data_IF_777493161252
#
_entry.id   IF_777493161252
#
_cell.length_a   1.000
_cell.length_b   1.000
_cell.length_c   1.000
_cell.angle_alpha   90.00
_cell.angle_beta   90.00
_cell.angle_gamma   90.00
#
_symmetry.space_group_name_H-M   'P 1'
#
loop_
_entity.id
_entity.type
_entity.pdbx_description
1 polymer ?
#
# COMPACT_ATOMS: atom_id res chain seq x y z
N UNK A 1 5.20 -6.45 -13.22
CA UNK A 1 5.10 -5.56 -14.79
C UNK A 1 5.15 -4.55 -14.70
N UNK A 2 3.64 -3.89 -14.33
CA UNK A 2 3.91 -2.11 -14.06
C UNK A 2 4.94 -1.66 -13.61
N UNK A 3 5.58 -2.06 -12.44
CA UNK A 3 6.11 -1.22 -11.76
C UNK A 3 7.95 -1.23 -13.38
N UNK A 4 7.86 -2.35 -13.81
CA UNK A 4 9.31 -2.35 -14.16
C UNK A 4 8.42 -1.81 -15.81
N UNK A 5 7.40 -1.77 -16.36
CA UNK A 5 7.47 -1.33 -17.39
C UNK A 5 6.99 0.59 -17.07
N UNK A 6 7.07 1.07 -15.76
CA UNK A 6 7.03 2.34 -15.73
C UNK A 6 8.65 3.10 -15.79
N UNK A 7 9.68 2.10 -15.32
CA UNK A 7 11.08 2.22 -15.80
C UNK A 7 11.55 2.62 -17.16
N UNK A 8 10.89 1.37 -17.88
CA UNK A 8 11.32 1.74 -19.38
C UNK A 8 10.98 2.94 -19.80
N UNK A 9 9.41 3.28 -19.41
CA UNK A 9 9.41 5.03 -20.41
C UNK A 9 9.70 6.22 -18.91
N UNK A 10 10.68 6.30 -18.19
CA UNK A 10 11.24 7.45 -17.47
C UNK A 10 10.75 7.22 -15.93
N UNK A 11 10.20 6.16 -15.28
CA UNK A 11 9.73 6.70 -13.92
C UNK A 11 10.74 5.87 -13.28
N UNK A 12 10.69 6.62 -12.05
CA UNK A 12 11.53 5.80 -10.89
C UNK A 12 10.57 4.65 -10.34
N UNK A 13 10.34 3.75 -10.01
CA UNK A 13 9.73 3.16 -9.38
C UNK A 13 10.32 3.09 -7.80
N UNK A 14 9.48 3.45 -7.08
CA UNK A 14 9.45 3.50 -5.55
C UNK A 14 8.91 2.42 -4.62
N UNK A 15 9.27 1.24 -4.59
CA UNK A 15 8.39 -0.17 -3.83
C UNK A 15 7.87 0.24 -2.40
N UNK A 16 6.65 0.19 -2.26
CA UNK A 16 6.24 0.38 -0.95
C UNK A 16 4.98 -0.44 -0.49
N UNK A 17 5.04 -2.34 -0.14
CA UNK A 17 4.80 -2.93 -0.19
C UNK A 17 5.23 -3.78 0.61
N UNK A 18 4.71 -4.73 2.26
CA UNK A 18 5.16 -5.21 2.77
C UNK A 18 5.21 -6.71 2.23
N UNK A 19 7.07 -7.14 2.61
CA UNK A 19 7.10 -8.29 1.71
C UNK A 19 7.55 -9.55 3.48
N UNK A 20 6.74 -9.54 4.24
CA UNK A 20 7.47 -10.19 5.76
C UNK A 20 6.69 -11.38 5.27
N UNK A 21 7.82 -12.01 4.99
CA UNK A 21 7.50 -14.23 4.62
C UNK A 21 6.68 -14.42 6.09
N UNK A 22 5.76 -15.60 6.01
CA UNK A 22 5.34 -15.95 7.47
C UNK A 22 4.56 -17.37 6.58
N UNK A 23 4.78 -18.90 7.69
CA UNK A 23 3.63 -19.57 7.36
C UNK A 23 2.42 -19.39 6.82
N UNK A 24 1.77 -20.30 5.77
CA UNK A 24 0.63 -19.92 5.54
C UNK A 24 0.04 -18.17 5.54
N UNK A 25 1.07 -17.22 4.90
CA UNK A 25 0.50 -16.00 5.06
C UNK A 25 -0.84 -15.71 3.94
N UNK A 26 -1.31 -14.82 4.88
CA UNK A 26 -2.93 -14.31 4.13
C UNK A 26 -2.73 -13.65 2.92
N UNK A 27 -1.79 -12.58 2.81
CA UNK A 27 -1.47 -12.23 1.38
C UNK A 27 -0.06 -12.95 0.45
N UNK A 28 -0.27 -13.88 -0.93
CA UNK A 28 0.49 -14.04 -1.37
C UNK A 28 1.64 -12.95 -1.87
N UNK A 29 2.69 -13.27 -1.25
CA UNK A 29 3.92 -11.98 -2.25
C UNK A 29 5.14 -12.37 -2.68
N UNK A 30 4.72 -14.11 -2.62
CA UNK A 30 5.85 -14.42 -3.70
C UNK A 30 5.92 -14.03 -4.79
N UNK A 31 5.52 -13.71 -5.56
CA UNK A 31 5.49 -13.00 -7.10
C UNK A 31 6.34 -11.44 -7.00
N UNK A 32 5.83 -10.96 -5.54
CA UNK A 32 6.59 -9.88 -5.54
C UNK A 32 8.21 -9.70 -5.10
N UNK A 33 8.08 -10.83 -4.41
CA UNK A 33 9.37 -11.33 -3.85
C UNK A 33 10.72 -11.77 -5.03
N UNK A 34 10.17 -12.88 -5.74
CA UNK A 34 10.66 -12.72 -7.26
C UNK A 34 10.93 -11.47 -8.05
N UNK A 35 9.74 -10.78 -8.71
CA UNK A 35 9.82 -9.27 -9.31
C UNK A 35 10.82 -8.60 -8.77
N UNK A 36 11.15 -8.86 -6.97
CA UNK A 36 11.96 -7.32 -6.94
C UNK A 36 13.69 -8.38 -7.05
N UNK A 37 13.92 -9.46 -7.52
CA UNK A 37 14.97 -9.53 -7.90
C UNK A 37 15.08 -10.04 -9.09
N UNK A 38 14.04 -10.13 -10.34
CA UNK A 38 14.31 -10.07 -11.14
C UNK A 38 14.51 -8.65 -11.69
N UNK A 39 13.83 -7.97 -10.95
CA UNK A 39 13.43 -6.04 -11.25
C UNK A 39 14.56 -5.29 -11.23
N UNK A 40 15.21 -6.10 -10.30
CA UNK A 40 17.12 -5.15 -9.86
C UNK A 40 17.90 -5.25 -11.34
N UNK A 41 17.97 -5.96 -11.90
CA UNK A 41 18.79 -6.18 -13.43
C UNK A 41 17.97 -5.11 -14.44
N UNK A 42 16.63 -5.22 -14.70
CA UNK A 42 16.03 -4.04 -15.36
C UNK A 42 16.17 -3.31 -14.94
N UNK A 43 16.38 -2.84 -13.90
CA UNK A 43 16.17 -1.33 -13.25
C UNK A 43 17.68 -0.80 -13.39
N UNK A 44 18.38 -1.39 -13.17
CA UNK A 44 19.99 -1.42 -13.10
C UNK A 44 20.38 -0.57 -14.85
N UNK A 45 19.84 -1.48 -16.16
CA UNK A 45 20.07 -1.23 -16.80
C UNK A 45 19.41 -0.15 -17.95
N UNK A 46 17.94 0.10 -17.36
CA UNK A 46 17.08 1.59 -17.56
C UNK A 46 17.70 2.50 -17.49
N UNK A 47 18.54 2.81 -16.67
CA UNK A 47 19.86 3.96 -16.78
C UNK A 47 18.80 5.15 -16.21
N UNK A 48 17.92 5.48 -15.21
CA UNK A 48 16.94 6.36 -15.11
C UNK A 48 17.94 7.78 -14.74
N UNK A 49 17.10 8.89 -15.07
CA UNK A 49 17.65 10.02 -15.20
C UNK A 49 17.27 10.30 -13.54
N UNK A 50 18.44 11.03 -13.28
CA UNK A 50 18.30 11.22 -11.41
C UNK A 50 16.95 12.04 -11.33
N UNK A 51 16.83 13.07 -11.88
CA UNK A 51 15.33 13.83 -11.88
C UNK A 51 14.19 12.61 -12.07
N UNK A 52 14.36 11.69 -12.59
CA UNK A 52 13.48 10.94 -12.70
C UNK A 52 12.28 11.11 -12.02
N UNK A 53 10.69 10.90 -12.37
CA UNK A 53 9.53 11.32 -11.67
C UNK A 53 9.57 9.92 -11.01
N UNK A 54 8.82 9.58 -9.55
CA UNK A 54 8.36 8.78 -8.59
C UNK A 54 7.68 8.21 -9.09
N UNK A 55 7.31 6.72 -9.19
CA UNK A 55 6.39 5.90 -9.30
C UNK A 55 6.24 4.84 -8.36
N UNK A 56 5.44 5.50 -6.99
CA UNK A 56 4.87 4.66 -6.11
C UNK A 56 4.40 3.28 -6.55
N UNK A 57 4.81 2.17 -5.85
CA UNK A 57 3.93 1.18 -6.44
C UNK A 57 3.71 0.34 -4.97
N UNK A 58 2.60 0.12 -5.42
CA UNK A 58 1.71 -0.89 -3.81
C UNK A 58 1.41 -2.13 -4.64
N UNK A 59 1.25 -3.24 -2.82
CA UNK A 59 0.83 -4.42 -3.73
C UNK A 59 -1.03 -3.74 -3.43
N UNK A 60 -1.50 -4.71 -4.88
CA UNK A 60 -2.79 -4.15 -4.84
C UNK A 60 -3.87 -5.30 -4.05
N UNK A 61 -3.57 -6.18 -3.75
CA UNK A 61 -4.27 -7.21 -2.78
C UNK A 61 -3.77 -7.03 -0.82
N UNK A 62 -2.69 -6.26 -0.52
CA UNK A 62 -2.58 -5.76 0.67
C UNK A 62 -3.88 -5.82 1.94
N UNK A 63 -4.65 -5.26 1.15
CA UNK A 63 -5.43 -5.11 2.15
C UNK A 63 -6.05 -6.55 2.47
N UNK A 64 -6.18 -7.66 1.89
CA UNK A 64 -6.88 -8.62 1.55
C UNK A 64 -6.72 -10.03 2.13
N UNK A 65 -7.46 -10.89 2.36
CA UNK A 65 -7.71 -12.11 3.12
C UNK A 65 -8.22 -12.05 4.45
N UNK A 66 -8.77 -13.04 5.12
CA UNK A 66 -9.40 -13.11 6.15
C UNK A 66 -8.73 -13.01 7.25
N UNK A 67 -9.05 -12.61 8.46
CA UNK A 67 -7.74 -13.22 9.59
C UNK A 67 -8.21 -14.57 10.29
N UNK A 68 -7.48 -15.46 10.13
CA UNK A 68 -7.92 -17.14 10.91
C UNK A 68 -6.56 -17.37 11.71
N UNK A 69 -7.42 -18.26 13.04
CA UNK A 69 -6.16 -18.99 13.92
C UNK A 69 -5.21 -19.51 12.99
N UNK A 70 -4.06 -19.94 13.72
CA UNK A 70 -2.71 -20.24 12.82
C UNK A 70 -2.31 -19.79 11.87
N UNK A 71 -2.80 -18.84 11.15
CA UNK A 71 -2.46 -17.99 9.65
C UNK A 71 -1.62 -16.97 10.17
N UNK A 72 -0.73 -16.36 9.21
CA UNK A 72 -0.12 -15.39 9.16
C UNK A 72 -0.32 -14.04 8.54
N UNK A 73 -0.47 -12.94 9.45
CA UNK A 73 -0.98 -11.89 8.88
C UNK A 73 0.17 -11.10 8.31
N UNK A 74 0.03 -10.81 7.23
CA UNK A 74 1.22 -10.43 6.69
C UNK A 74 0.17 -8.91 5.81
N UNK A 75 -1.32 -8.67 5.90
CA UNK A 75 -1.49 -7.70 5.52
C UNK A 75 -0.77 -6.45 5.73
N UNK A 76 -0.84 -5.15 4.64
CA UNK A 76 -0.35 -3.67 5.42
C UNK A 76 -1.25 -2.42 4.67
N UNK A 77 -1.59 -1.29 5.44
CA UNK A 77 -1.93 -0.91 5.10
C UNK A 77 -1.13 0.71 4.67
N UNK A 78 -1.18 1.43 3.88
CA UNK A 78 -0.11 2.75 3.52
C UNK A 78 -0.91 4.03 4.95
N UNK A 79 0.02 4.86 5.11
CA UNK A 79 0.12 5.65 5.80
C UNK A 79 0.60 6.95 5.10
N UNK A 80 0.15 8.36 4.96
CA UNK A 80 0.54 9.23 5.00
C UNK A 80 2.30 9.49 4.56
N UNK A 81 3.09 8.94 5.96
CA UNK A 81 4.66 9.12 6.06
C UNK A 81 5.23 8.32 5.42
N UNK A 82 4.66 7.47 4.70
CA UNK A 82 4.98 6.55 3.61
C UNK A 82 5.34 6.97 2.38
N UNK A 83 5.00 8.03 1.99
CA UNK A 83 4.91 9.27 0.70
C UNK A 83 5.67 10.13 0.81
N UNK A 84 6.17 10.95 0.36
CA UNK A 84 6.40 12.30 0.19
C UNK A 84 5.51 13.56 0.65
N UNK A 85 5.01 14.14 1.39
CA UNK A 85 4.30 15.74 1.60
C UNK A 85 3.88 16.21 0.33
N UNK A 86 3.13 16.07 0.13
CA UNK A 86 2.52 17.52 -0.97
C UNK A 86 3.23 18.48 -1.24
N UNK A 87 3.77 19.54 0.01
CA UNK A 87 4.63 20.21 -0.32
C UNK A 87 5.99 19.61 -0.86
N UNK A 88 6.62 18.92 -0.44
CA UNK A 88 7.55 18.32 -1.24
C UNK A 88 7.22 18.50 -2.54
N UNK A 89 6.17 17.50 -3.02
CA UNK A 89 5.81 17.17 -4.45
C UNK A 89 5.99 18.57 -5.16
N UNK A 90 5.15 19.60 -4.67
CA UNK A 90 5.15 20.49 -5.03
C UNK A 90 6.40 21.49 -5.38
N UNK A 91 7.28 21.67 -4.62
CA UNK A 91 8.45 22.20 -4.45
C UNK A 91 9.25 21.28 -5.78
N UNK A 92 9.19 20.39 -5.68
CA UNK A 92 9.68 19.53 -6.67
C UNK A 92 8.92 19.94 -7.94
N UNK A 93 8.09 20.66 -8.58
CA UNK A 93 7.66 20.69 -9.53
C UNK A 93 6.29 19.93 -9.97
N UNK A 94 6.09 18.73 -9.27
CA UNK A 94 5.15 17.76 -9.71
C UNK A 94 3.59 18.05 -9.40
N UNK A 95 3.07 18.55 -10.22
CA UNK A 95 1.34 18.73 -10.02
C UNK A 95 0.11 18.41 -10.32
N UNK A 96 0.73 17.48 -10.68
CA UNK A 96 -0.61 15.99 -10.91
C UNK A 96 0.13 14.53 -10.69
N UNK A 97 -0.64 13.67 -10.58
CA UNK A 97 -0.40 12.47 -10.30
C UNK A 97 -1.25 11.65 -11.10
N UNK A 98 -0.94 10.66 -11.64
CA UNK A 98 -1.73 9.29 -12.16
C UNK A 98 -2.10 8.14 -11.00
N UNK A 99 -2.78 7.74 -10.57
CA UNK A 99 -3.40 6.69 -9.98
C UNK A 99 -3.90 5.76 -10.97
N UNK A 100 -2.58 4.64 -11.18
CA UNK A 100 -2.90 3.20 -11.55
C UNK A 100 -3.54 2.33 -10.97
N UNK A 101 -4.74 1.95 -11.60
CA UNK A 101 -4.85 0.53 -10.99
C UNK A 101 -6.24 -0.72 -11.81
N UNK A 102 -6.29 -1.47 -11.17
CA UNK A 102 -7.40 -2.54 -12.33
C UNK A 102 -8.56 -2.95 -11.76
N UNK A 103 -9.64 -2.84 -12.03
CA UNK A 103 -10.97 -2.71 -12.26
C UNK A 103 -11.52 -1.81 -11.44
N UNK A 104 -10.61 -0.32 -11.58
CA UNK A 104 -11.28 0.54 -10.36
C UNK A 104 -11.29 1.88 -10.81
N UNK A 105 -11.71 3.13 -10.59
CA UNK A 105 -11.62 4.61 -10.75
C UNK A 105 -11.33 5.02 -9.26
N UNK A 106 -11.61 4.52 -8.07
CA UNK A 106 -11.52 5.34 -6.84
C UNK A 106 -10.29 4.45 -6.07
N UNK A 107 -9.70 5.28 -5.53
CA UNK A 107 -8.68 4.77 -4.72
C UNK A 107 -9.40 3.77 -3.35
N UNK A 108 -8.11 3.20 -3.21
CA UNK A 108 -8.89 2.09 -1.90
C UNK A 108 -8.57 3.35 -0.82
N UNK A 109 -9.55 2.88 0.52
CA UNK A 109 -9.73 3.71 1.37
C UNK A 109 -8.30 4.10 2.36
N UNK A 110 -7.43 3.07 2.24
CA UNK A 110 -5.87 3.61 3.41
C UNK A 110 -5.40 4.70 2.29
N UNK A 111 -5.32 4.31 0.90
CA UNK A 111 -4.49 5.08 0.18
C UNK A 111 -5.49 6.47 -0.12
N UNK A 112 -6.74 6.48 -0.20
CA UNK A 112 -7.15 8.11 -0.02
C UNK A 112 -7.08 8.84 0.94
N UNK A 113 -6.66 8.32 2.24
CA UNK A 113 -6.24 9.23 3.19
C UNK A 113 -4.93 10.50 2.83
N UNK A 114 -4.00 9.53 1.82
CA UNK A 114 -3.37 10.36 0.97
C UNK A 114 -2.94 11.21 0.13
N UNK A 115 -3.86 10.35 -0.89
CA UNK A 115 -4.21 11.04 -1.86
C UNK A 115 -5.42 12.59 -1.52
N UNK A 116 -6.45 12.21 -0.93
CA UNK A 116 -7.06 13.27 -0.20
C UNK A 116 -6.27 14.66 0.34
N UNK A 117 -5.17 14.23 0.95
CA UNK A 117 -4.01 15.20 1.64
C UNK A 117 -3.19 15.83 0.37
N UNK A 118 -2.83 15.63 -0.53
CA UNK A 118 -2.41 15.84 -1.42
C UNK A 118 -3.28 16.94 -2.39
N UNK A 119 -4.44 16.25 -2.73
CA UNK A 119 -5.48 17.01 -3.65
C UNK A 119 -5.83 18.38 -2.47
N UNK A 120 -6.20 18.18 -1.40
CA UNK A 120 -6.13 19.30 -0.21
C UNK A 120 -4.92 20.53 -0.42
N UNK A 121 -3.94 19.86 -1.00
CA UNK A 121 -2.55 20.72 -1.10
C UNK A 121 -2.41 21.55 -2.35
N UNK A 122 -3.33 21.07 -3.49
CA UNK A 122 -3.08 21.65 -4.65
C UNK A 122 -2.96 20.64 -5.49
N UNK A 123 -2.69 19.41 -5.17
CA UNK A 123 -2.29 18.59 -6.50
C UNK A 123 -3.52 17.75 -7.42
N UNK A 124 -3.23 17.56 -8.77
CA UNK A 124 -4.28 17.04 -9.14
C UNK A 124 -4.02 15.46 -9.52
N UNK A 125 -5.17 15.00 -9.23
CA UNK A 125 -5.47 13.55 -9.16
C UNK A 125 -6.01 12.95 -10.32
N UNK A 126 -5.36 12.09 -10.89
CA UNK A 126 -5.89 11.57 -11.94
C UNK A 126 -6.19 9.81 -11.77
N UNK A 127 -7.52 9.24 -12.54
CA UNK A 127 -6.91 8.11 -12.03
C UNK A 127 -7.31 7.27 -13.77
N UNK A 128 -6.48 6.11 -13.58
CA UNK A 128 -6.49 5.13 -14.90
C UNK A 128 -6.79 4.10 -14.19
N UNK A 129 -7.89 3.61 -15.32
CA UNK A 129 -8.50 2.10 -14.56
C UNK A 129 -7.58 1.32 -15.57
N UNK A 130 -7.04 0.31 -15.31
CA UNK A 130 -6.19 -0.80 -17.06
C UNK A 130 -6.99 -1.47 -17.49
N UNK A 131 -8.25 -2.23 -16.78
CA UNK A 131 -9.28 -2.79 -17.62
C UNK A 131 -10.24 -2.22 -17.96
N UNK A 132 -10.43 -0.68 -18.05
CA UNK A 132 -11.05 -0.05 -18.55
C UNK A 132 -11.03 0.76 -19.77
N UNK A 133 -11.54 0.54 -20.71
CA UNK A 133 -10.94 1.42 -22.39
C UNK A 133 -11.19 3.01 -21.64
N UNK A 134 -11.45 3.53 -20.53
CA UNK A 134 -11.43 4.81 -20.31
C UNK A 134 -10.06 6.02 -20.20
N UNK A 135 -10.14 6.75 -21.16
CA UNK A 135 -8.60 7.28 -20.42
C UNK A 135 -8.28 7.98 -19.31
N UNK A 136 -7.57 8.52 -18.48
CA UNK A 136 -7.23 8.69 -17.78
C UNK A 136 -8.44 9.64 -17.23
N UNK A 137 -8.61 10.58 -16.02
CA UNK A 137 -9.62 11.43 -15.97
C UNK A 137 -9.15 12.10 -14.77
N UNK A 138 -9.13 13.12 -14.69
CA UNK A 138 -9.38 14.18 -12.95
C UNK A 138 -10.32 12.94 -12.19
N UNK A 139 -9.86 13.21 -10.97
CA UNK A 139 -10.68 12.23 -9.59
C UNK A 139 -11.05 13.60 -8.52
N UNK A 140 -12.26 13.52 -7.75
CA UNK A 140 -12.14 13.66 -6.69
C UNK A 140 -12.41 12.79 -5.56
N UNK A 141 -11.19 12.99 -4.73
CA UNK A 141 -11.12 12.19 -3.87
C UNK A 141 -12.23 12.03 -2.80
N UNK A 142 -12.88 10.84 -2.29
CA UNK A 142 -14.06 11.21 -1.49
C UNK A 142 -13.13 10.82 0.06
N UNK A 143 -13.78 11.31 1.04
CA UNK A 143 -13.14 11.51 2.28
C UNK A 143 -13.61 10.10 2.74
N UNK A 144 -12.62 9.93 3.16
CA UNK A 144 -12.69 7.99 4.01
C UNK A 144 -13.07 8.31 5.51
N UNK A 145 -13.67 7.54 5.87
CA UNK A 145 -13.68 7.53 7.55
C UNK A 145 -12.69 7.66 8.24
N UNK A 146 -13.05 8.81 9.53
CA UNK A 146 -11.89 9.00 10.26
C UNK A 146 -10.21 9.39 10.20
N UNK A 147 -10.75 10.57 8.85
CA UNK A 147 -9.57 10.73 8.19
C UNK A 147 -9.10 11.95 9.31
N UNK A 148 -8.13 11.95 9.23
CA UNK A 148 -7.46 13.12 10.44
C UNK A 148 -7.39 12.17 11.85
N UNK A 149 -8.27 11.33 12.12
CA UNK A 149 -8.36 11.00 13.56
C UNK A 149 -7.28 10.50 14.11
N UNK A 150 -6.31 10.97 15.23
CA UNK A 150 -5.24 10.45 15.88
C UNK A 150 -5.30 8.79 16.14
N UNK A 151 -6.69 8.23 16.54
CA UNK A 151 -6.81 6.80 16.53
C UNK A 151 -7.31 6.06 15.49
N UNK A 152 -6.78 6.26 14.23
CA UNK A 152 -6.90 5.52 13.06
C UNK A 152 -6.01 4.71 13.15
N UNK A 153 -4.29 5.25 13.38
CA UNK A 153 -3.26 4.91 13.49
C UNK A 153 -3.50 4.04 14.58
N UNK A 154 -4.08 4.04 16.09
CA UNK A 154 -3.96 3.30 16.88
C UNK A 154 -5.06 2.06 16.59
N UNK A 155 -5.90 2.38 15.64
CA UNK A 155 -6.92 1.08 14.92
C UNK A 155 -6.50 0.36 14.50
N UNK A 156 -5.76 0.65 13.71
CA UNK A 156 -5.34 0.26 12.26
C UNK A 156 -4.12 -0.93 13.14
N UNK A 157 -3.36 -0.45 13.62
CA UNK A 157 -2.21 -0.78 14.92
C UNK A 157 -2.65 -2.27 15.42
N UNK A 158 -4.33 -1.87 16.11
CA UNK A 158 -4.64 -3.42 17.25
C UNK A 158 -5.39 -4.11 15.85
N UNK A 159 -5.86 -3.90 15.13
CA UNK A 159 -6.24 -4.98 13.69
C UNK A 159 -5.11 -5.19 12.95
N UNK A 160 -3.53 -5.21 12.90
CA UNK A 160 -2.42 -5.20 12.17
C UNK A 160 -1.54 -6.15 13.13
N UNK A 161 -1.38 -7.22 13.04
CA UNK A 161 -0.07 -7.56 14.11
C UNK A 161 1.42 -6.58 13.68
N UNK A 162 2.02 -6.39 14.84
CA UNK A 162 3.83 -6.01 14.52
C UNK A 162 3.90 -6.79 14.93
N UNK A 163 5.36 -7.16 13.88
CA UNK A 163 6.42 -7.88 14.37
C UNK A 163 7.86 -7.00 15.37
N UNK A 164 8.03 -8.17 15.90
CA UNK A 164 9.31 -7.59 17.24
C UNK A 164 10.40 -6.72 16.23
N UNK A 165 10.45 -6.78 14.87
CA UNK A 165 11.27 -6.26 14.37
C UNK A 165 10.90 -4.56 13.58
N UNK A 166 9.42 -4.09 14.33
CA UNK A 166 9.25 -2.80 14.21
C UNK A 166 8.05 -2.93 12.49
N UNK A 167 8.03 -3.94 12.03
CA UNK A 167 7.48 -4.24 10.55
C UNK A 167 5.72 -4.51 10.89
N UNK A 168 4.73 -5.16 9.73
CA UNK A 168 3.60 -5.65 10.37
C UNK A 168 3.99 -7.15 9.68
N UNK A 169 3.55 -8.02 10.99
CA UNK A 169 3.59 -9.42 10.71
C UNK A 169 3.32 -10.40 11.65
N UNK A 170 2.39 -11.05 11.98
CA UNK A 170 2.71 -12.21 13.44
C UNK A 170 1.73 -13.12 12.69
N UNK A 171 1.58 -14.17 13.32
CA UNK A 171 0.63 -15.67 13.84
C UNK A 171 -0.46 -15.01 14.05
N UNK A 172 -1.67 -15.25 13.81
CA UNK A 172 -2.44 -14.92 14.59
C UNK A 172 -2.82 -16.71 15.67
N UNK A 173 -3.15 -16.06 16.81
CA UNK A 173 -3.24 -16.82 17.88
C UNK A 173 -4.21 -17.66 17.92
N UNK A 174 -4.46 -19.20 18.37
CA UNK A 174 -5.80 -19.66 18.35
C UNK A 174 -6.46 -19.10 19.37
N UNK A 175 -7.53 -18.67 19.30
CA UNK A 175 -8.83 -18.84 20.47
C UNK A 175 -8.26 -18.80 22.00
N UNK A 176 -8.21 -17.94 22.49
CA UNK A 176 -7.71 -18.58 24.35
C UNK A 176 -9.11 -19.37 24.47
N UNK A 177 -8.81 -20.60 24.68
CA UNK A 177 -10.63 -21.35 25.56
C UNK A 177 -10.03 -20.76 27.19
N UNK A 178 -11.33 -19.60 27.33
CA UNK A 178 -11.67 -19.39 28.46
C UNK A 178 -11.64 -20.41 29.64
N UNK A 179 -10.79 -20.73 30.44
CA UNK A 179 -11.45 -21.68 31.43
C UNK A 179 -12.21 -21.03 32.37
N UNK A 180 -13.64 -21.38 32.11
CA UNK A 180 -14.51 -21.54 33.32
C UNK A 180 -13.87 -22.28 34.55
N UNK A 181 -14.13 -20.97 35.04
CA UNK A 181 -13.72 -21.42 37.09
C UNK A 181 -14.55 -22.67 37.54
N UNK A 182 -13.71 -23.41 38.01
CA UNK A 182 -13.98 -24.37 38.60
C UNK A 182 -14.76 -23.95 39.85
N UNK A 183 -16.03 -24.70 39.99
CA UNK A 183 -17.71 -24.47 41.06
C UNK A 183 -17.23 -25.95 41.55
N UNK A 184 -16.40 -26.44 42.52
CA UNK A 184 -16.50 -27.40 43.21
C UNK A 184 -17.99 -27.13 44.35
N UNK A 185 -18.91 -27.77 44.27
CA UNK A 185 -19.89 -27.98 45.31
C UNK A 185 -20.26 -29.55 45.76
#
# INVERSE_FOLDING_TARGET
>A
ALALGSASRGWRPVPLFNSCPGPDALVDNESIRAGLLDGASVLREAALAQAAPPAFVLDSRRTEGAVAPRRFDNRWVVFPQDFPSAARLLSSGIRRVLLVQDGRSEPRSDLAHVLLRWQRAGLEILSLDLAGEAPAAPITVAKPSRFRALGYRALVALGLRKSSAGGFGGVVPPPSTGGTGAMWA
#
